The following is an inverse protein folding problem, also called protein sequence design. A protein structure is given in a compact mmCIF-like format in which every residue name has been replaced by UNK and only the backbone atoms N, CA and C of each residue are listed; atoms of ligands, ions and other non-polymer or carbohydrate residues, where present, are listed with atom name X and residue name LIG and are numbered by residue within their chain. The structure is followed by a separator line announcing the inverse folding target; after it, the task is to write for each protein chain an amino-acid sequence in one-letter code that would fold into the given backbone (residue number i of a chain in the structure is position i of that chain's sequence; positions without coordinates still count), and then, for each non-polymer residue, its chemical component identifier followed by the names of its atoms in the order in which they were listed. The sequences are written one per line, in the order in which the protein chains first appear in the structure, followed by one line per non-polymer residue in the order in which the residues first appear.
data_IF_115074452628
#
_entry.id   IF_115074452628
#
_cell.length_a   1.000
_cell.length_b   1.000
_cell.length_c   1.000
_cell.angle_alpha   90.00
_cell.angle_beta   90.00
_cell.angle_gamma   90.00
#
_symmetry.space_group_name_H-M   'P 1'
#
loop_
_entity.id
_entity.type
_entity.pdbx_description
1 polymer ?
#
# COMPACT_ATOMS: atom_id res chain seq x y z
N UNK A 1 -32.34 -16.04 10.47
CA UNK A 1 -30.89 -16.38 11.51
C UNK A 1 -29.89 -16.35 10.55
N UNK A 2 -30.50 -16.39 8.96
CA UNK A 2 -29.22 -16.81 8.10
C UNK A 2 -28.39 -15.28 8.26
N UNK A 3 -29.17 -13.89 8.06
CA UNK A 3 -28.86 -12.67 7.87
C UNK A 3 -27.67 -12.61 8.53
N UNK A 4 -27.85 -12.51 10.20
CA UNK A 4 -26.74 -12.34 11.38
C UNK A 4 -24.93 -12.58 11.15
N UNK A 5 -25.86 -13.87 10.51
CA UNK A 5 -23.97 -14.75 10.47
C UNK A 5 -23.44 -13.38 9.33
N UNK A 6 -24.28 -13.35 8.19
CA UNK A 6 -23.18 -12.72 7.15
C UNK A 6 -22.73 -11.08 7.44
N UNK A 7 -23.25 -10.70 8.12
CA UNK A 7 -22.94 -9.43 8.51
C UNK A 7 -21.64 -9.50 9.52
N UNK A 8 -22.22 -10.38 10.70
CA UNK A 8 -20.58 -10.67 11.30
C UNK A 8 -19.17 -10.99 10.62
N UNK A 9 -19.41 -11.61 9.61
CA UNK A 9 -18.45 -12.08 8.58
C UNK A 9 -17.89 -10.86 7.80
N UNK A 10 -19.00 -9.85 7.66
CA UNK A 10 -18.30 -8.83 7.26
C UNK A 10 -17.89 -7.56 7.93
N UNK A 11 -17.99 -7.74 9.00
CA UNK A 11 -17.22 -6.80 10.20
C UNK A 11 -16.18 -7.44 10.75
N UNK A 12 -15.73 -8.85 10.61
CA UNK A 12 -14.47 -9.29 10.70
C UNK A 12 -13.58 -9.06 9.74
N UNK A 13 -14.05 -9.21 8.60
CA UNK A 13 -13.00 -9.10 7.81
C UNK A 13 -12.80 -7.38 7.64
N UNK A 14 -13.95 -6.42 7.74
CA UNK A 14 -13.65 -5.01 7.83
C UNK A 14 -12.27 -4.37 8.71
N UNK A 15 -12.66 -5.55 9.98
CA UNK A 15 -11.31 -4.91 11.64
C UNK A 15 -10.53 -5.73 10.95
N UNK A 16 -9.74 -6.88 10.15
CA UNK A 16 -9.15 -7.17 10.02
C UNK A 16 -8.28 -6.12 8.99
N UNK A 17 -9.15 -5.99 7.57
CA UNK A 17 -8.99 -4.90 6.47
C UNK A 17 -7.74 -3.36 7.15
N UNK A 18 -8.74 -3.04 8.22
CA UNK A 18 -8.27 -1.79 8.65
C UNK A 18 -6.98 -2.31 9.72
N UNK A 19 -6.93 -3.03 10.60
CA UNK A 19 -5.62 -3.33 10.86
C UNK A 19 -4.29 -3.68 9.66
N UNK A 20 -5.04 -4.09 8.66
CA UNK A 20 -4.07 -4.94 7.87
C UNK A 20 -3.00 -2.98 7.13
N UNK A 21 -4.05 -2.22 6.58
CA UNK A 21 -3.92 -0.84 6.14
C UNK A 21 -2.86 -0.42 7.38
N UNK A 22 -3.46 -0.29 8.16
CA UNK A 22 -2.52 0.70 9.22
C UNK A 22 -1.31 0.12 9.26
N UNK A 23 -0.82 -1.13 9.57
CA UNK A 23 0.34 -1.67 9.67
C UNK A 23 0.83 -1.25 8.15
N UNK A 24 0.12 -1.33 7.45
CA UNK A 24 1.31 -1.11 5.72
C UNK A 24 1.45 0.21 6.46
N UNK A 25 1.15 1.28 6.85
CA UNK A 25 1.24 2.56 6.73
C UNK A 25 2.14 3.27 7.37
N UNK A 26 2.11 2.06 9.09
CA UNK A 26 3.10 2.72 9.95
C UNK A 26 4.81 1.83 9.30
N UNK A 27 4.20 0.91 8.18
CA UNK A 27 5.96 0.51 8.12
C UNK A 27 6.50 0.66 6.96
N UNK A 28 5.72 1.69 6.13
CA UNK A 28 6.16 2.51 4.81
C UNK A 28 6.18 3.71 4.63
N UNK A 29 6.98 4.54 4.40
CA UNK A 29 7.70 5.55 3.90
C UNK A 29 6.42 6.04 2.70
N UNK A 30 5.54 7.15 2.81
CA UNK A 30 5.09 8.12 2.06
C UNK A 30 5.93 8.83 1.27
N UNK A 31 6.29 8.33 -0.14
CA UNK A 31 7.10 9.42 -1.02
C UNK A 31 6.28 9.87 -2.23
N UNK A 32 4.52 9.78 -1.86
CA UNK A 32 4.03 10.36 -2.64
C UNK A 32 4.22 10.27 -4.72
N UNK A 33 3.89 11.18 -4.77
CA UNK A 33 3.99 11.13 -6.17
C UNK A 33 5.14 10.83 -6.88
N UNK A 34 6.75 10.69 -6.03
CA UNK A 34 8.19 10.40 -6.24
C UNK A 34 8.11 8.88 -6.39
N UNK A 35 7.43 8.03 -6.08
CA UNK A 35 7.15 6.66 -5.82
C UNK A 35 7.80 5.82 -6.82
N UNK A 36 7.81 6.54 -8.11
CA UNK A 36 8.53 5.57 -9.40
C UNK A 36 10.26 5.75 -9.58
N UNK A 37 10.26 7.24 -9.52
CA UNK A 37 11.74 7.61 -9.08
C UNK A 37 11.93 6.76 -7.82
N UNK A 38 11.90 7.12 -6.90
CA UNK A 38 12.56 6.25 -5.50
C UNK A 38 12.81 5.03 -5.24
N UNK A 39 11.69 4.03 -5.94
CA UNK A 39 11.74 2.90 -6.28
C UNK A 39 12.96 2.45 -7.09
N UNK A 40 13.29 2.95 -8.63
CA UNK A 40 14.09 2.61 -9.22
C UNK A 40 15.48 3.23 -8.50
N UNK A 41 15.16 4.19 -7.97
CA UNK A 41 16.71 4.38 -6.94
C UNK A 41 17.15 3.44 -5.94
N UNK A 42 15.91 2.73 -5.13
CA UNK A 42 16.36 1.93 -4.25
C UNK A 42 16.03 0.42 -4.94
N UNK A 43 15.92 0.15 -5.91
CA UNK A 43 16.48 -1.10 -6.90
C UNK A 43 17.84 -1.16 -6.95
N UNK A 44 17.93 0.54 -7.73
CA UNK A 44 19.84 0.76 -8.10
C UNK A 44 21.01 0.95 -7.11
N UNK A 45 20.59 0.88 -5.89
CA UNK A 45 21.19 0.64 -4.74
C UNK A 45 21.52 2.56 -4.50
N UNK A 46 20.95 3.58 -5.41
CA UNK A 46 21.49 5.31 -5.12
C UNK A 46 20.52 5.29 -3.79
N UNK A 47 19.76 4.81 -3.06
CA UNK A 47 19.21 5.30 -2.01
C UNK A 47 18.99 3.90 -0.98
N UNK A 48 18.50 4.22 0.50
CA UNK A 48 19.17 3.74 1.23
C UNK A 48 17.52 2.50 1.26
N UNK A 49 18.26 0.83 1.55
CA UNK A 49 16.64 0.21 1.48
C UNK A 49 16.00 0.20 2.37
N UNK A 50 14.45 0.41 2.26
CA UNK A 50 13.18 0.73 2.87
C UNK A 50 11.97 0.39 2.35
N UNK A 51 10.53 0.10 2.89
CA UNK A 51 9.58 0.09 2.21
C UNK A 51 9.34 1.57 2.02
N UNK A 52 8.55 1.58 0.60
CA UNK A 52 8.09 3.11 0.12
C UNK A 52 6.58 2.48 -0.19
N UNK A 53 5.94 3.75 -0.29
CA UNK A 53 4.79 3.84 -0.80
C UNK A 53 4.09 5.10 -1.14
N UNK A 54 3.29 5.15 -2.47
CA UNK A 54 2.93 6.33 -3.07
C UNK A 54 2.21 6.30 -4.15
N UNK A 55 1.96 7.05 -5.19
CA UNK A 55 1.25 7.35 -5.89
C UNK A 55 2.08 7.15 -7.42
N UNK A 56 1.30 6.11 -7.99
CA UNK A 56 2.48 5.87 -9.49
C UNK A 56 0.70 6.26 -10.73
N UNK A 57 1.19 6.42 -11.98
CA UNK A 57 -0.02 5.77 -13.26
C UNK A 57 0.52 4.45 -13.51
N UNK A 58 -0.38 4.20 -14.21
CA UNK A 58 -0.50 2.77 -14.82
C UNK A 58 0.65 2.17 -15.41
N UNK A 59 0.67 3.56 -16.50
CA UNK A 59 2.09 3.64 -17.41
C UNK A 59 2.99 3.20 -17.01
N UNK A 60 3.54 4.22 -15.72
CA UNK A 60 4.75 4.11 -14.98
C UNK A 60 4.48 2.53 -13.77
N UNK A 61 3.85 2.35 -13.67
CA UNK A 61 3.45 0.80 -13.05
C UNK A 61 4.13 -0.42 -13.88
N UNK A 62 3.70 -0.12 -15.35
CA UNK A 62 4.23 -1.23 -16.30
C UNK A 62 5.38 -0.84 -16.48
N UNK A 63 6.32 0.24 -17.14
CA UNK A 63 7.47 0.41 -16.84
C UNK A 63 8.34 -0.31 -15.88
N UNK A 64 8.03 0.22 -14.67
CA UNK A 64 8.69 -0.30 -13.00
C UNK A 64 8.66 -1.95 -13.16
N UNK A 65 7.61 -3.09 -13.59
CA UNK A 65 7.82 -3.94 -13.97
C UNK A 65 8.37 -4.39 -14.97
N UNK A 66 8.45 -4.05 -16.17
CA UNK A 66 9.58 -4.14 -17.04
C UNK A 66 11.39 -3.93 -17.06
N UNK A 67 11.50 -3.01 -15.94
CA UNK A 67 12.66 -2.69 -14.97
C UNK A 67 13.20 -4.05 -14.59
N UNK A 68 11.96 -4.89 -14.15
CA UNK A 68 12.32 -5.86 -12.60
C UNK A 68 11.71 -5.46 -11.45
N UNK A 69 11.19 -4.22 -11.14
CA UNK A 69 10.99 -3.41 -10.33
C UNK A 69 9.60 -4.16 -9.56
N UNK A 70 8.92 -5.02 -8.33
CA UNK A 70 8.18 -5.07 -7.91
C UNK A 70 7.02 -4.10 -7.41
N UNK A 71 6.05 -4.44 -8.04
CA UNK A 71 5.29 -3.11 -7.48
C UNK A 71 4.10 -3.53 -6.99
N UNK A 72 3.69 -3.36 -5.63
CA UNK A 72 2.02 -4.20 -5.17
C UNK A 72 0.95 -2.79 -5.51
N UNK A 73 -0.20 -3.37 -6.17
CA UNK A 73 -1.55 -2.04 -6.24
C UNK A 73 -2.31 -2.50 -4.90
N UNK A 74 -1.92 -1.21 -4.26
CA UNK A 74 -2.92 -1.74 -2.42
C UNK A 74 -3.70 -0.47 -2.75
N UNK A 75 -5.40 -0.87 -2.68
CA UNK A 75 -6.34 -0.05 -2.31
C UNK A 75 -6.49 0.34 -0.69
N UNK A 76 -5.75 1.27 -0.30
CA UNK A 76 -6.07 1.73 1.39
C UNK A 76 -6.96 2.37 1.73
N UNK A 77 -7.89 2.27 2.56
CA UNK A 77 -8.88 2.92 3.00
C UNK A 77 -8.77 4.70 4.31
N UNK A 78 -9.42 5.62 3.70
CA UNK A 78 -8.98 7.04 3.49
C UNK A 78 -8.79 6.63 5.43
N UNK A 79 -9.85 6.37 6.21
CA UNK A 79 -9.79 5.98 7.29
C UNK A 79 -8.65 5.24 8.03
N UNK A 80 -8.26 4.72 7.58
CA UNK A 80 -6.73 4.04 8.12
C UNK A 80 -6.03 5.37 8.17
N UNK A 81 -5.65 6.28 7.57
CA UNK A 81 -4.75 7.66 7.51
C UNK A 81 -4.90 8.30 9.12
N UNK A 82 -5.99 8.72 9.19
CA UNK A 82 -7.08 9.16 10.55
C UNK A 82 -6.51 9.03 11.79
N UNK A 83 -5.89 8.09 11.89
CA UNK A 83 -5.90 7.18 13.35
C UNK A 83 -4.31 7.00 13.22
N UNK A 84 -3.27 7.29 12.69
CA UNK A 84 -2.13 7.42 12.61
C UNK A 84 -1.38 9.27 12.98
N UNK A 85 -2.21 9.78 13.15
CA UNK A 85 -1.57 11.80 13.55
C UNK A 85 -1.09 11.72 14.84
#
# INVERSE_FOLDING_TARGET
MASSATEALGVDLQAAWLSMARRVLAATEDVGPQFAQEARRIHHGEAEQRAIRGRVSPEETLQLLDEGIAVLPLVLPEAAKETLQ
#
